data_IF_090372451427
#
_entry.id   IF_090372451427
#
_cell.length_a   1.000
_cell.length_b   1.000
_cell.length_c   1.000
_cell.angle_alpha   90.00
_cell.angle_beta   90.00
_cell.angle_gamma   90.00
#
_symmetry.space_group_name_H-M   'P 1'
#
loop_
_entity.id
_entity.type
_entity.pdbx_description
1 polymer ?
#
# COMPACT_ATOMS: atom_id res chain seq x y z
N UNK A 1 -69.67 1.95 23.23
CA UNK A 1 -68.57 0.89 22.64
C UNK A 1 -67.92 0.74 21.75
N UNK A 2 -66.96 1.15 21.24
CA UNK A 2 -66.14 0.04 20.63
C UNK A 2 -64.49 0.67 20.69
N UNK A 3 -64.03 1.09 22.06
CA UNK A 3 -62.83 1.29 22.16
C UNK A 3 -61.27 0.25 22.12
N UNK A 4 -61.87 -0.73 21.41
CA UNK A 4 -61.37 -2.07 21.68
C UNK A 4 -60.73 -1.98 20.10
N UNK A 5 -61.35 -1.71 19.08
CA UNK A 5 -61.12 -1.31 17.25
C UNK A 5 -59.62 -0.43 16.90
N UNK A 6 -59.77 0.56 18.19
CA UNK A 6 -59.07 2.11 17.59
C UNK A 6 -57.62 1.41 18.25
N UNK A 7 -57.48 0.15 19.39
CA UNK A 7 -56.47 0.08 20.31
C UNK A 7 -55.88 -0.82 19.15
N UNK A 8 -56.21 -1.91 18.79
CA UNK A 8 -55.86 -2.76 18.16
C UNK A 8 -54.98 -2.65 16.24
N UNK A 9 -56.05 -0.98 16.38
CA UNK A 9 -55.70 -0.34 15.12
C UNK A 9 -54.01 0.64 15.20
N UNK A 10 -53.67 0.71 16.41
CA UNK A 10 -52.72 1.35 16.87
C UNK A 10 -51.79 0.47 17.00
N UNK A 11 -51.65 -0.68 17.61
CA UNK A 11 -50.67 -1.52 17.63
C UNK A 11 -50.42 -2.11 16.05
N UNK A 12 -51.09 -2.58 15.32
CA UNK A 12 -50.75 -2.47 13.68
C UNK A 12 -49.86 -1.08 13.04
N UNK A 13 -49.77 -0.07 13.31
CA UNK A 13 -49.19 0.68 12.60
C UNK A 13 -47.88 0.94 13.57
N UNK A 14 -47.70 0.70 15.10
CA UNK A 14 -46.57 0.66 15.59
C UNK A 14 -45.63 -0.59 14.76
N UNK A 15 -46.28 -1.83 14.05
CA UNK A 15 -44.95 -2.62 13.72
C UNK A 15 -44.63 -2.35 12.22
N UNK A 16 -45.21 -1.61 12.24
CA UNK A 16 -44.36 -0.86 10.51
C UNK A 16 -43.29 -0.24 10.74
N UNK A 17 -42.63 -0.42 11.88
CA UNK A 17 -41.58 0.78 12.01
C UNK A 17 -40.29 -0.21 12.96
N UNK A 18 -40.25 -1.40 12.76
CA UNK A 18 -39.06 -2.13 12.98
C UNK A 18 -38.88 -3.04 12.05
N UNK A 19 -37.23 -1.85 11.37
CA UNK A 19 -36.92 -2.17 10.51
C UNK A 19 -35.74 -1.47 10.48
N UNK A 20 -34.82 -0.83 11.66
CA UNK A 20 -34.08 -0.73 11.05
C UNK A 20 -32.66 -2.43 10.45
N UNK A 21 -32.75 -2.16 9.63
CA UNK A 21 -31.68 -2.90 8.35
C UNK A 21 -30.49 -2.30 9.43
N UNK A 22 -29.61 -3.18 10.07
CA UNK A 22 -27.97 -3.31 10.18
C UNK A 22 -27.42 -3.02 8.87
N UNK A 23 -27.86 -1.65 8.50
CA UNK A 23 -27.24 -1.17 7.16
C UNK A 23 -26.20 -0.62 7.73
N UNK A 24 -25.43 -1.89 6.88
CA UNK A 24 -23.49 -1.08 6.77
C UNK A 24 -23.72 0.65 6.14
N UNK A 25 -23.36 1.50 6.94
CA UNK A 25 -23.55 2.94 6.42
C UNK A 25 -23.10 3.20 5.04
N UNK A 26 -24.00 2.68 4.39
CA UNK A 26 -24.47 2.92 2.13
C UNK A 26 -24.56 4.87 2.07
N UNK A 27 -22.70 5.13 1.60
CA UNK A 27 -23.20 6.21 1.07
C UNK A 27 -23.76 5.92 -0.20
N UNK A 28 -24.43 7.40 -0.33
CA UNK A 28 -25.67 8.06 -0.72
C UNK A 28 -25.49 9.34 -1.67
N UNK A 29 -25.03 9.73 -3.30
CA UNK A 29 -25.24 10.78 -3.12
C UNK A 29 -26.07 10.85 -4.64
N UNK A 30 -26.58 12.28 -5.26
CA UNK A 30 -27.33 12.27 -6.33
C UNK A 30 -26.06 12.38 -7.44
N UNK A 31 -26.59 11.62 -8.64
CA UNK A 31 -26.35 12.05 -9.80
C UNK A 31 -26.93 12.62 -11.18
N UNK A 32 -27.26 13.89 -10.85
CA UNK A 32 -28.63 14.19 -11.80
C UNK A 32 -29.88 14.14 -11.00
N UNK A 33 -31.16 13.35 -11.50
CA UNK A 33 -32.10 12.98 -10.94
C UNK A 33 -32.25 11.48 -10.61
N UNK A 34 -31.11 10.87 -10.34
CA UNK A 34 -30.77 9.31 -9.72
C UNK A 34 -30.01 9.24 -8.36
N UNK A 35 -30.66 8.83 -7.86
CA UNK A 35 -30.07 8.01 -6.25
C UNK A 35 -29.13 7.12 -7.01
N UNK A 36 -27.15 7.54 -6.09
CA UNK A 36 -26.46 6.26 -6.10
C UNK A 36 -26.11 6.18 -4.76
N UNK A 37 -26.08 4.78 -4.88
CA UNK A 37 -25.89 3.96 -3.63
C UNK A 37 -24.30 3.41 -3.62
N UNK A 38 -23.91 3.67 -2.63
CA UNK A 38 -22.15 2.47 -2.74
C UNK A 38 -21.83 2.31 -1.38
N UNK A 39 -20.99 1.16 -0.91
CA UNK A 39 -20.27 1.11 0.50
C UNK A 39 -18.81 1.45 0.52
N UNK A 40 -18.41 2.58 -0.47
CA UNK A 40 -17.48 3.30 -0.57
C UNK A 40 -18.05 4.47 -1.05
N UNK A 41 -17.10 5.42 -0.42
CA UNK A 41 -17.21 7.03 -0.35
C UNK A 41 -17.21 7.28 -2.22
N UNK A 42 -17.47 8.20 -2.47
CA UNK A 42 -17.49 8.66 -3.86
C UNK A 42 -15.91 9.19 -4.37
N UNK A 43 -15.62 9.41 -3.79
CA UNK A 43 -14.19 10.13 -4.03
C UNK A 43 -12.65 8.63 -3.81
N UNK A 44 -13.39 7.65 -2.69
CA UNK A 44 -12.73 6.78 -2.41
C UNK A 44 -12.34 5.44 -2.90
N UNK A 45 -12.94 5.00 -4.43
CA UNK A 45 -12.66 3.94 -5.08
C UNK A 45 -11.54 3.54 -5.64
N UNK A 46 -11.63 2.71 -5.26
CA UNK A 46 -9.80 1.62 -5.76
C UNK A 46 -9.50 2.45 -7.37
N UNK A 47 -10.48 2.70 -8.22
CA UNK A 47 -9.93 2.87 -9.27
C UNK A 47 -9.70 4.33 -8.97
N UNK A 48 -9.81 5.17 -8.41
CA UNK A 48 -9.70 6.81 -8.38
C UNK A 48 -9.21 7.68 -7.18
N UNK A 49 -8.61 6.77 -6.27
CA UNK A 49 -7.83 7.65 -5.51
C UNK A 49 -6.02 6.82 -4.89
N UNK A 50 -5.66 7.72 -5.99
CA UNK A 50 -3.79 7.28 -5.90
C UNK A 50 -3.77 8.78 -4.62
N UNK A 51 -4.02 9.27 -4.20
CA UNK A 51 -3.67 10.16 -3.53
C UNK A 51 -4.37 10.34 -2.51
N UNK A 52 -3.81 10.36 -1.01
CA UNK A 52 -4.62 10.16 0.50
C UNK A 52 -3.80 11.78 0.77
N UNK A 53 -4.97 12.21 1.21
CA UNK A 53 -4.78 14.13 1.74
C UNK A 53 -4.92 13.88 3.54
N UNK A 54 -3.95 13.47 3.73
CA UNK A 54 -3.92 12.96 5.20
C UNK A 54 -3.68 14.73 5.90
N UNK A 55 -4.93 15.23 6.19
CA UNK A 55 -5.22 16.85 7.60
C UNK A 55 -4.72 16.53 8.79
N UNK A 56 -3.72 16.50 8.96
CA UNK A 56 -3.52 16.02 10.35
C UNK A 56 -3.54 17.32 11.04
N UNK A 57 -4.98 17.49 11.54
CA UNK A 57 -5.02 18.62 12.60
C UNK A 57 -3.88 18.47 13.84
N UNK A 58 -2.95 19.50 13.78
CA UNK A 58 -2.12 20.00 15.30
C UNK A 58 -2.94 20.58 15.99
N UNK A 59 -3.33 19.60 17.13
CA UNK A 59 -3.73 19.95 18.21
C UNK A 59 -2.91 20.60 18.86
N UNK A 60 -2.80 21.94 19.56
CA UNK A 60 -1.81 22.21 20.40
C UNK A 60 -2.48 21.93 21.80
N UNK A 61 -1.33 20.84 22.75
CA UNK A 61 -1.73 20.67 23.77
C UNK A 61 -1.95 22.36 24.74
N UNK A 62 -2.87 22.35 25.51
CA UNK A 62 -2.85 23.45 26.25
C UNK A 62 -1.38 23.92 27.27
N UNK A 63 -0.72 24.70 26.62
CA UNK A 63 0.93 24.52 27.20
C UNK A 63 0.69 24.46 28.92
N UNK A 64 1.02 23.19 29.30
CA UNK A 64 1.24 22.61 30.49
C UNK A 64 2.36 23.91 31.10
N UNK A 65 2.31 24.23 32.36
CA UNK A 65 3.58 25.39 33.02
C UNK A 65 5.04 24.82 33.00
N UNK A 66 5.53 26.00 32.55
CA UNK A 66 7.06 26.14 31.81
C UNK A 66 7.87 24.87 32.97
N UNK A 67 7.51 24.30 33.78
CA UNK A 67 8.28 23.51 34.92
C UNK A 67 8.12 22.05 34.30
N UNK A 68 7.78 21.93 33.37
CA UNK A 68 7.52 20.25 32.90
C UNK A 68 8.67 20.11 31.51
N UNK A 69 9.14 20.96 31.00
CA UNK A 69 9.44 21.20 29.66
C UNK A 69 11.19 20.60 29.20
N UNK A 70 11.59 19.48 30.29
CA UNK A 70 12.79 18.94 30.21
C UNK A 70 12.60 17.60 30.05
N UNK A 71 12.89 17.22 28.89
CA UNK A 71 13.05 15.39 28.69
C UNK A 71 11.66 14.97 28.42
N UNK A 72 10.85 14.55 27.32
CA UNK A 72 9.73 14.13 26.74
C UNK A 72 10.58 13.11 25.63
N UNK A 73 10.79 11.80 26.33
CA UNK A 73 11.17 10.73 25.40
C UNK A 73 9.71 9.57 25.17
N UNK A 74 9.54 9.40 24.06
CA UNK A 74 8.42 8.67 23.47
C UNK A 74 7.65 7.83 24.69
N UNK A 75 6.29 8.39 25.16
CA UNK A 75 5.34 7.95 25.79
C UNK A 75 4.70 6.63 25.63
N UNK A 76 5.51 5.13 26.28
CA UNK A 76 4.25 3.93 25.78
C UNK A 76 4.06 3.90 26.91
N UNK A 77 1.84 3.33 26.92
CA UNK A 77 1.20 3.61 27.92
C UNK A 77 1.28 2.49 28.34
N UNK A 78 2.24 1.78 29.64
CA UNK A 78 1.59 0.39 30.16
C UNK A 78 1.06 1.03 31.80
N UNK A 79 0.27 -0.04 32.26
CA UNK A 79 -0.65 0.21 33.04
C UNK A 79 0.22 0.71 34.57
N UNK A 80 1.22 0.25 34.52
CA UNK A 80 2.54 0.57 35.86
C UNK A 80 3.88 0.74 35.34
N UNK A 81 3.89 1.58 34.29
CA UNK A 81 4.47 1.79 33.07
C UNK A 81 5.51 3.09 32.61
N UNK A 82 6.69 2.01 33.40
CA UNK A 82 8.40 3.06 32.47
C UNK A 82 9.18 1.92 32.12
N UNK A 83 9.31 1.53 30.21
CA UNK A 83 9.77 1.49 29.74
C UNK A 83 11.88 2.27 29.89
N UNK A 84 12.26 1.70 30.54
CA UNK A 84 13.79 1.97 31.01
C UNK A 84 14.26 2.64 29.63
N UNK A 85 15.30 3.61 29.66
CA UNK A 85 15.65 4.42 28.20
C UNK A 85 16.73 3.36 27.52
N UNK A 86 17.21 2.51 28.37
CA UNK A 86 17.92 1.22 27.80
C UNK A 86 16.99 0.10 27.22
N UNK A 87 16.08 -0.03 27.58
CA UNK A 87 14.85 -1.09 26.69
C UNK A 87 14.66 -1.14 25.67
N UNK A 88 14.12 1.03 25.51
CA UNK A 88 13.93 1.52 23.77
C UNK A 88 15.31 1.32 23.55
N UNK A 89 16.24 1.69 23.88
CA UNK A 89 17.41 1.67 23.12
C UNK A 89 18.07 0.28 22.72
N UNK A 90 17.33 -1.27 23.34
CA UNK A 90 17.77 -2.24 23.10
C UNK A 90 16.82 -2.46 22.04
N UNK A 91 15.51 -2.04 21.91
CA UNK A 91 13.98 -2.33 21.16
C UNK A 91 14.29 -1.40 19.65
N UNK A 92 15.09 -0.06 19.68
CA UNK A 92 15.73 0.46 18.61
C UNK A 92 16.90 -0.23 17.58
N UNK A 93 17.86 -0.75 18.43
CA UNK A 93 19.19 -1.76 18.37
C UNK A 93 18.23 -2.90 17.36
N UNK A 94 17.37 -3.64 18.18
CA UNK A 94 16.79 -4.73 17.19
C UNK A 94 16.41 -4.65 16.39
N UNK A 95 15.84 -3.12 16.26
CA UNK A 95 14.78 -3.14 14.94
C UNK A 95 15.92 -2.50 13.70
N UNK A 96 16.60 -1.87 14.04
CA UNK A 96 17.56 -1.31 13.36
C UNK A 96 17.99 -2.59 12.58
N UNK A 97 18.91 -3.57 13.65
CA UNK A 97 19.27 -5.34 12.94
C UNK A 97 18.77 -5.53 11.98
N UNK A 98 17.14 -5.57 12.19
CA UNK A 98 15.99 -6.88 11.35
C UNK A 98 15.75 -6.05 10.29
N UNK A 99 15.97 -4.43 10.22
CA UNK A 99 15.98 -3.74 8.93
C UNK A 99 17.22 -3.90 7.99
N UNK A 100 18.36 -3.73 8.75
CA UNK A 100 19.96 -3.80 8.04
C UNK A 100 19.94 -5.47 7.77
N UNK A 101 19.30 -6.22 8.21
CA UNK A 101 19.40 -7.78 7.56
C UNK A 101 18.64 -7.88 6.32
N UNK A 102 16.97 -7.35 6.30
CA UNK A 102 16.11 -7.21 5.63
C UNK A 102 16.34 -6.71 4.50
N UNK A 103 17.62 -5.78 4.25
CA UNK A 103 17.93 -4.53 3.25
C UNK A 103 19.12 -5.78 2.85
N UNK A 104 19.83 -6.47 3.90
CA UNK A 104 21.06 -7.24 2.86
C UNK A 104 20.36 -8.49 1.98
N UNK A 105 19.18 -9.09 2.86
CA UNK A 105 19.18 -10.03 1.96
C UNK A 105 18.38 -9.56 0.37
N UNK A 106 17.64 -8.39 0.68
CA UNK A 106 17.33 -7.74 -0.70
C UNK A 106 17.76 -7.24 -2.07
N UNK A 107 19.03 -6.79 -0.94
CA UNK A 107 20.07 -6.31 -2.25
C UNK A 107 21.03 -7.69 -2.48
N UNK A 108 20.78 -8.60 -1.96
CA UNK A 108 21.48 -9.95 -2.18
C UNK A 108 20.56 -10.77 -3.46
N UNK A 109 19.42 -10.70 -3.47
CA UNK A 109 18.38 -10.93 -4.57
C UNK A 109 18.72 -10.10 -5.57
N UNK A 110 18.62 -8.72 -5.80
CA UNK A 110 18.91 -8.23 -6.42
C UNK A 110 20.07 -8.23 -7.57
N UNK A 111 21.00 -8.59 -6.58
CA UNK A 111 23.07 -8.87 -7.20
C UNK A 111 22.08 -10.21 -8.04
N UNK A 112 21.89 -11.55 -7.31
CA UNK A 112 21.34 -12.54 -7.87
C UNK A 112 20.99 -12.50 -9.34
N UNK A 113 19.77 -11.51 -9.26
CA UNK A 113 19.02 -11.45 -10.65
C UNK A 113 19.30 -10.51 -11.56
N UNK A 114 20.50 -9.47 -11.28
CA UNK A 114 21.29 -8.53 -12.21
C UNK A 114 22.17 -9.76 -13.08
N UNK A 115 22.72 -10.98 -12.16
CA UNK A 115 24.12 -11.45 -12.08
C UNK A 115 22.88 -12.62 -14.01
N UNK A 116 22.15 -13.24 -13.12
CA UNK A 116 21.07 -14.28 -14.25
C UNK A 116 20.79 -13.45 -15.14
N UNK A 117 20.14 -12.05 -15.15
CA UNK A 117 20.00 -11.51 -16.55
C UNK A 117 21.23 -10.91 -17.44
N UNK A 118 22.07 -10.62 -16.77
CA UNK A 118 23.55 -10.07 -17.45
C UNK A 118 24.04 -11.56 -18.24
N UNK A 119 24.25 -12.96 -17.63
CA UNK A 119 24.37 -14.17 -18.44
C UNK A 119 23.36 -14.51 -19.99
N UNK A 120 22.11 -14.41 -19.11
CA UNK A 120 21.01 -14.56 -19.95
C UNK A 120 21.04 -13.47 -21.27
N UNK A 121 21.44 -12.19 -20.99
CA UNK A 121 21.54 -11.20 -22.00
C UNK A 121 22.57 -11.87 -22.69
N UNK A 122 23.78 -12.12 -22.53
CA UNK A 122 25.28 -12.10 -23.05
C UNK A 122 24.94 -13.37 -24.17
N UNK A 123 24.43 -15.07 -23.42
CA UNK A 123 23.57 -15.96 -24.26
C UNK A 123 22.88 -15.47 -25.23
N UNK A 124 21.94 -15.17 -25.05
CA UNK A 124 20.87 -14.48 -26.23
C UNK A 124 21.83 -13.90 -27.13
N UNK A 125 23.01 -12.57 -26.74
CA UNK A 125 23.59 -11.78 -28.03
C UNK A 125 24.21 -12.88 -28.81
N UNK A 126 25.00 -13.83 -27.91
CA UNK A 126 25.79 -14.95 -28.76
C UNK A 126 25.06 -15.58 -30.07
N UNK A 127 23.78 -16.08 -29.07
CA UNK A 127 23.21 -17.20 -30.46
C UNK A 127 22.39 -16.15 -31.61
N UNK A 128 22.44 -15.03 -31.27
CA UNK A 128 21.65 -14.05 -32.37
C UNK A 128 23.04 -13.74 -33.49
N UNK A 129 24.08 -13.66 -32.86
CA UNK A 129 25.57 -13.84 -33.76
C UNK A 129 25.98 -14.78 -34.73
N UNK A 130 25.64 -16.19 -33.96
CA UNK A 130 25.61 -17.41 -34.52
C UNK A 130 24.75 -17.37 -35.62
N UNK A 131 23.33 -17.40 -35.43
CA UNK A 131 22.31 -17.42 -36.14
C UNK A 131 22.60 -16.11 -37.03
N UNK A 132 22.58 -14.57 -37.17
CA UNK A 132 23.04 -14.10 -38.58
C UNK A 132 23.94 -14.55 -39.10
N UNK A 133 25.59 -14.86 -38.72
CA UNK A 133 26.56 -15.58 -39.31
C UNK A 133 26.03 -16.61 -40.36
N UNK A 134 25.10 -17.37 -40.00
CA UNK A 134 24.80 -18.50 -40.93
C UNK A 134 23.76 -18.25 -41.97
N UNK A 135 23.34 -17.38 -41.37
CA UNK A 135 21.81 -16.51 -42.06
C UNK A 135 22.15 -16.37 -43.47
N UNK A 136 21.33 -16.44 -44.89
CA UNK A 136 21.64 -16.13 -46.28
C UNK A 136 20.56 -15.00 -46.73
N UNK A 137 20.47 -13.78 -46.04
CA UNK A 137 19.88 -12.59 -46.08
C UNK A 137 20.92 -11.46 -46.72
N UNK A 138 20.29 -10.28 -47.75
CA UNK A 138 20.73 -9.40 -48.31
C UNK A 138 21.22 -8.60 -47.43
N UNK A 139 20.96 -8.58 -46.11
CA UNK A 139 21.66 -7.79 -44.70
C UNK A 139 22.33 -8.02 -44.07
N UNK A 140 22.74 -9.13 -43.95
CA UNK A 140 23.86 -10.10 -43.18
C UNK A 140 24.87 -9.55 -42.92
N UNK A 141 25.33 -8.49 -43.31
CA UNK A 141 27.03 -8.29 -42.56
C UNK A 141 26.13 -7.00 -41.41
N UNK A 142 25.10 -6.47 -41.36
CA UNK A 142 24.68 -5.38 -40.33
C UNK A 142 24.08 -5.71 -39.42
N UNK A 143 23.66 -6.91 -39.74
CA UNK A 143 23.04 -7.79 -38.46
C UNK A 143 24.30 -8.20 -38.03
N UNK A 144 25.18 -9.01 -38.57
CA UNK A 144 26.46 -9.41 -37.79
C UNK A 144 27.29 -8.02 -36.78
N UNK A 145 26.90 -6.95 -37.37
CA UNK A 145 27.63 -5.96 -36.72
C UNK A 145 26.88 -5.26 -35.31
N UNK A 146 26.04 -5.14 -35.94
CA UNK A 146 24.70 -5.24 -34.67
C UNK A 146 24.94 -6.20 -33.67
N UNK A 147 24.75 -6.78 -33.62
CA UNK A 147 24.98 -8.47 -33.11
C UNK A 147 26.30 -8.36 -31.89
N UNK A 148 27.33 -7.98 -32.65
CA UNK A 148 28.77 -8.18 -32.22
C UNK A 148 28.43 -6.81 -31.33
N UNK A 149 28.01 -5.88 -31.64
CA UNK A 149 28.20 -4.96 -30.60
C UNK A 149 26.95 -5.63 -29.45
N UNK A 150 26.35 -5.96 -29.27
CA UNK A 150 25.82 -6.66 -28.37
C UNK A 150 26.18 -7.57 -27.51
N UNK A 151 26.87 -8.54 -28.18
CA UNK A 151 27.98 -8.96 -27.56
C UNK A 151 28.82 -8.12 -26.88
N UNK A 152 29.12 -7.34 -27.16
CA UNK A 152 30.33 -6.63 -26.43
C UNK A 152 29.60 -5.76 -25.45
N UNK A 153 28.28 -5.25 -25.41
CA UNK A 153 27.43 -4.53 -24.29
C UNK A 153 27.39 -5.46 -23.35
N UNK A 154 26.72 -6.76 -23.72
CA UNK A 154 26.25 -7.68 -22.58
C UNK A 154 27.18 -8.90 -22.41
N UNK A 155 28.50 -9.40 -22.83
CA UNK A 155 29.07 -9.92 -22.41
C UNK A 155 30.61 -9.65 -21.78
N UNK A 156 30.94 -8.58 -21.62
CA UNK A 156 32.04 -7.71 -21.26
C UNK A 156 31.71 -7.10 -20.20
#
# INVERSE_FOLDING_TARGET
MNKKLSLLAACAAAMLFSGSLMAEDVYEWKSGRVSTYSDVPKNLTPATSNIVNVRTQTSRPAAAPVSQQQNQLPQIQNNNGEISAADLQAMANQRQMEENKATEEANRKVQEQNEAARASNCNVARINLQHAQTARIQNREQLIQQYQSNVNQYCN
#
